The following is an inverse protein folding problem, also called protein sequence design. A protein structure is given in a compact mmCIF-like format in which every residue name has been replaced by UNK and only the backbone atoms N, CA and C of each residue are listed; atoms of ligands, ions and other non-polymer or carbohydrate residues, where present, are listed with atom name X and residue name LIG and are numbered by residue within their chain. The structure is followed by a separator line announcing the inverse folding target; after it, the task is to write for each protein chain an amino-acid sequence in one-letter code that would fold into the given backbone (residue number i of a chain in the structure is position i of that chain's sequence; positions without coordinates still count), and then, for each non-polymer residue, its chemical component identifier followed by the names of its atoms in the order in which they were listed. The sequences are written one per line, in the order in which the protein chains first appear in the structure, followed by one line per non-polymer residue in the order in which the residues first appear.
data_IF_679788287662
#
_entry.id   IF_679788287662
#
_cell.length_a   1.000
_cell.length_b   1.000
_cell.length_c   1.000
_cell.angle_alpha   90.00
_cell.angle_beta   90.00
_cell.angle_gamma   90.00
#
_symmetry.space_group_name_H-M   'P 1'
#
loop_
_entity.id
_entity.type
_entity.pdbx_description
1 polymer ?
#
# COMPACT_ATOMS: atom_id res chain seq x y z
N UNK A 1 5.26 -9.99 31.62
CA UNK A 1 4.09 -9.22 31.13
C UNK A 1 2.57 -10.00 31.52
N UNK A 2 2.09 -9.09 32.77
CA UNK A 2 0.70 -9.66 32.99
C UNK A 2 -0.26 -9.68 32.01
N UNK A 3 -1.37 -10.60 31.77
CA UNK A 3 -2.53 -10.54 31.45
C UNK A 3 -3.51 -9.92 31.60
N UNK A 4 -3.00 -8.91 30.56
CA UNK A 4 -4.21 -7.41 31.04
C UNK A 4 -5.62 -7.41 30.59
N UNK A 5 -5.78 -8.38 29.67
CA UNK A 5 -7.32 -8.25 29.63
C UNK A 5 -8.16 -9.08 30.87
N UNK A 6 -7.33 -10.08 31.39
CA UNK A 6 -8.07 -11.09 32.33
C UNK A 6 -8.01 -9.99 33.62
N UNK A 7 -6.91 -9.77 33.62
CA UNK A 7 -6.63 -8.33 34.43
C UNK A 7 -7.96 -7.35 34.86
N UNK A 8 -7.93 -6.63 33.55
CA UNK A 8 -9.24 -5.94 33.56
C UNK A 8 -10.56 -6.05 33.56
N UNK A 9 -10.31 -7.65 33.45
CA UNK A 9 -11.88 -7.95 33.34
C UNK A 9 -12.00 -8.31 35.47
N UNK A 10 -11.45 -8.39 35.87
CA UNK A 10 -10.96 -8.85 37.29
C UNK A 10 -11.08 -7.45 38.19
N UNK A 11 -10.62 -7.15 37.77
CA UNK A 11 -11.34 -5.56 38.02
C UNK A 11 -12.25 -4.45 38.05
N UNK A 12 -12.99 -4.82 36.83
CA UNK A 12 -13.99 -4.21 36.71
C UNK A 12 -15.36 -5.23 37.41
N UNK A 13 -15.06 -6.38 37.41
CA UNK A 13 -16.06 -7.13 38.26
C UNK A 13 -15.71 -6.91 40.00
N UNK A 14 -14.87 -7.23 40.52
CA UNK A 14 -14.29 -6.35 41.82
C UNK A 14 -15.01 -5.40 42.28
N UNK A 15 -15.03 -4.23 41.48
CA UNK A 15 -15.32 -2.68 41.59
C UNK A 15 -17.09 -2.76 41.74
N UNK A 16 -17.62 -4.05 41.52
CA UNK A 16 -18.88 -3.95 40.96
C UNK A 16 -20.22 -4.06 41.88
N UNK A 17 -21.09 -2.68 41.97
CA UNK A 17 -21.83 -2.52 43.31
C UNK A 17 -22.10 -3.80 43.71
N UNK A 18 -21.57 -4.00 45.22
CA UNK A 18 -22.50 -4.88 45.78
C UNK A 18 -21.07 -6.00 46.02
N UNK A 19 -20.15 -6.00 45.28
CA UNK A 19 -18.86 -7.01 45.65
C UNK A 19 -17.66 -6.32 46.29
N UNK A 20 -17.61 -4.52 45.88
CA UNK A 20 -16.52 -3.29 46.07
C UNK A 20 -15.08 -4.04 47.21
N UNK A 21 -14.68 -5.36 46.15
CA UNK A 21 -13.38 -5.77 46.83
C UNK A 21 -12.03 -4.40 46.36
N UNK A 22 -12.48 -4.63 45.01
CA UNK A 22 -11.71 -3.26 44.28
C UNK A 22 -12.02 -1.64 43.90
N UNK A 23 -11.55 -1.04 44.16
CA UNK A 23 -11.30 0.75 44.22
C UNK A 23 -10.86 0.88 42.32
N UNK A 24 -11.69 1.63 42.02
CA UNK A 24 -10.94 2.18 40.24
C UNK A 24 -11.01 3.33 40.59
N UNK A 25 -10.34 3.73 41.75
CA UNK A 25 -9.93 5.54 41.84
C UNK A 25 -8.94 5.18 41.68
N UNK A 26 -8.66 6.63 40.92
CA UNK A 26 -6.71 7.00 40.18
C UNK A 26 -5.70 6.67 41.09
N UNK A 27 -6.41 7.16 42.64
CA UNK A 27 -5.23 6.67 43.08
C UNK A 27 -4.55 5.35 44.00
N UNK A 28 -5.83 4.84 43.94
CA UNK A 28 -5.64 3.47 44.51
C UNK A 28 -5.00 1.81 43.34
N UNK A 29 -4.87 2.57 42.06
CA UNK A 29 -4.27 1.55 41.54
C UNK A 29 -2.64 1.45 41.78
N UNK A 30 -2.25 0.29 42.40
CA UNK A 30 -0.76 0.08 42.26
C UNK A 30 -0.46 -0.02 40.61
N UNK A 31 1.16 1.06 40.79
CA UNK A 31 1.63 1.03 39.92
C UNK A 31 2.21 -0.59 38.84
N UNK A 32 1.09 0.03 37.69
CA UNK A 32 1.44 -1.90 36.69
C UNK A 32 2.97 -1.70 36.51
N UNK A 33 3.83 -2.49 36.74
CA UNK A 33 5.18 -2.71 36.29
C UNK A 33 5.49 -3.13 34.76
N UNK A 34 5.27 -1.83 34.13
CA UNK A 34 5.53 -1.73 33.06
C UNK A 34 7.16 -1.43 32.78
N UNK A 35 8.10 -2.69 31.74
CA UNK A 35 9.19 -2.49 31.17
C UNK A 35 8.89 -0.94 30.01
N UNK A 36 10.09 -0.04 30.41
CA UNK A 36 10.08 1.08 29.78
C UNK A 36 10.91 1.09 28.56
N UNK A 37 10.79 1.13 27.35
CA UNK A 37 11.60 0.98 26.29
C UNK A 37 11.92 2.10 25.76
N UNK A 38 13.21 2.55 25.65
CA UNK A 38 13.72 4.16 25.30
C UNK A 38 13.88 3.85 23.51
N UNK A 39 13.45 5.05 22.80
CA UNK A 39 14.57 4.71 21.45
C UNK A 39 15.41 4.78 21.30
N UNK A 40 16.26 3.68 20.96
CA UNK A 40 17.44 3.39 20.52
C UNK A 40 17.82 3.93 19.15
N UNK A 41 17.06 3.89 18.09
CA UNK A 41 17.45 4.44 16.99
C UNK A 41 17.46 5.55 16.49
N UNK A 42 18.07 6.50 15.31
CA UNK A 42 18.33 8.26 14.86
C UNK A 42 16.65 8.39 14.37
N UNK A 43 16.25 9.31 14.88
CA UNK A 43 14.99 9.76 14.67
C UNK A 43 15.13 9.96 12.95
N UNK A 44 15.90 10.12 12.28
CA UNK A 44 15.85 10.45 10.69
C UNK A 44 15.92 9.08 9.83
N UNK A 45 16.84 8.04 10.60
CA UNK A 45 16.25 6.90 9.97
C UNK A 45 15.27 5.55 10.72
N UNK A 46 14.79 6.13 11.48
CA UNK A 46 12.58 5.75 11.51
C UNK A 46 12.07 6.40 10.78
N UNK A 47 12.12 7.90 10.55
CA UNK A 47 11.51 8.19 9.47
C UNK A 47 11.10 7.86 8.02
N UNK A 48 12.81 7.38 7.81
CA UNK A 48 12.89 7.14 6.37
C UNK A 48 12.16 5.60 6.41
N UNK A 49 12.41 5.04 7.48
CA UNK A 49 12.22 3.79 7.24
C UNK A 49 10.41 3.46 7.02
N UNK A 50 9.78 4.36 8.08
CA UNK A 50 8.21 4.79 8.18
C UNK A 50 7.52 5.24 6.96
N UNK A 51 9.26 6.54 5.85
CA UNK A 51 8.06 7.05 5.00
C UNK A 51 7.99 5.32 3.76
N UNK A 52 9.18 4.69 3.90
CA UNK A 52 8.80 3.25 3.04
C UNK A 52 7.87 2.48 3.39
N UNK A 53 7.42 2.24 4.37
CA UNK A 53 6.58 1.46 4.95
C UNK A 53 5.08 2.06 4.63
N UNK A 54 4.90 3.15 4.71
CA UNK A 54 3.42 3.95 4.33
C UNK A 54 3.62 4.13 3.22
N UNK A 55 4.49 3.96 1.74
CA UNK A 55 4.76 3.44 0.16
C UNK A 55 3.92 2.28 0.15
N UNK A 56 4.92 1.52 1.02
CA UNK A 56 4.58 0.20 0.75
C UNK A 56 2.93 -0.24 0.84
N UNK A 57 2.49 0.60 2.23
CA UNK A 57 0.54 0.25 2.52
C UNK A 57 -0.23 0.89 1.12
N UNK A 58 0.08 2.13 0.65
CA UNK A 58 -0.48 2.59 0.00
C UNK A 58 -0.48 1.60 -1.49
N UNK A 59 0.79 0.97 -1.79
CA UNK A 59 0.49 -0.13 -3.04
C UNK A 59 -0.28 -1.27 -2.70
N UNK A 60 0.13 -1.46 -1.58
CA UNK A 60 -1.20 -2.95 -0.75
C UNK A 60 -2.86 -2.34 -1.55
N UNK A 61 -2.74 -1.29 -1.47
CA UNK A 61 -4.36 -0.83 -2.00
C UNK A 61 -4.78 -1.02 -3.38
N UNK A 62 -6.12 -1.33 -3.82
CA UNK A 62 -6.79 -1.51 -4.12
C UNK A 62 -6.30 -2.67 -5.36
N UNK A 63 -6.15 -3.70 -4.64
CA UNK A 63 -5.63 -5.27 -5.03
C UNK A 63 -7.02 -5.89 -5.57
N UNK A 64 -8.10 -5.34 -4.84
CA UNK A 64 -9.67 -6.13 -5.58
C UNK A 64 -10.30 -4.40 -6.19
N UNK A 65 -10.06 -5.25 -7.43
CA UNK A 65 -11.34 -3.75 -8.42
C UNK A 65 -12.59 -4.69 -8.60
N UNK A 66 -13.57 -3.91 -7.88
CA UNK A 66 -15.24 -4.23 -8.12
C UNK A 66 -15.27 -3.68 -9.88
N UNK A 67 -15.65 -4.76 -10.44
CA UNK A 67 -16.24 -4.61 -11.83
C UNK A 67 -14.74 -3.88 -12.93
N UNK A 68 -14.41 -4.15 -14.02
CA UNK A 68 -13.94 -3.12 -14.94
C UNK A 68 -14.73 -2.63 -15.82
N UNK A 69 -14.31 -1.15 -15.42
CA UNK A 69 -14.52 -0.37 -16.09
C UNK A 69 -13.85 0.01 -17.50
N UNK A 70 -14.31 -0.39 -18.67
CA UNK A 70 -14.00 -0.60 -20.14
C UNK A 70 -12.68 0.28 -19.99
N UNK A 71 -11.48 -0.03 -20.36
CA UNK A 71 -10.45 0.88 -20.44
C UNK A 71 -10.68 1.12 -22.14
N UNK A 72 -10.98 1.97 -22.69
CA UNK A 72 -11.36 2.57 -23.83
C UNK A 72 -9.65 2.68 -24.56
N UNK A 73 -8.67 2.95 -23.82
CA UNK A 73 -7.62 3.35 -23.98
C UNK A 73 -6.57 2.09 -24.27
N UNK A 74 -7.20 1.03 -24.31
CA UNK A 74 -6.68 -0.29 -25.36
C UNK A 74 -6.59 -0.30 -26.84
N UNK A 75 -7.58 0.36 -27.58
CA UNK A 75 -7.65 0.15 -29.07
C UNK A 75 -6.90 0.77 -29.31
N UNK A 76 -6.03 1.98 -28.91
CA UNK A 76 -5.50 2.68 -29.78
C UNK A 76 -4.20 2.23 -29.94
N UNK A 77 -3.82 1.37 -29.08
CA UNK A 77 -2.10 0.71 -29.08
C UNK A 77 -2.30 -0.44 -29.86
N UNK A 78 -3.77 -0.93 -30.51
CA UNK A 78 -3.96 -2.30 -31.26
C UNK A 78 -3.76 -2.04 -32.39
N UNK A 79 -3.61 -0.80 -33.09
CA UNK A 79 -3.44 -0.23 -34.13
C UNK A 79 -2.28 -0.45 -34.60
N UNK A 80 -1.21 0.18 -34.02
CA UNK A 80 0.33 0.89 -34.06
C UNK A 80 1.37 -0.45 -34.93
N UNK A 81 0.45 -2.01 -34.04
CA UNK A 81 2.06 -2.81 -35.35
C UNK A 81 1.34 -3.03 -36.68
N UNK A 82 0.17 -2.36 -36.92
CA UNK A 82 -0.39 -2.37 -38.52
C UNK A 82 -0.18 -1.31 -38.92
N UNK A 83 -0.42 0.04 -38.16
CA UNK A 83 0.17 1.24 -39.07
C UNK A 83 1.56 1.28 -39.58
N UNK A 84 2.61 0.68 -38.50
CA UNK A 84 3.72 0.25 -38.79
C UNK A 84 4.55 -0.21 -39.94
N UNK A 85 3.69 -1.68 -39.96
CA UNK A 85 3.76 -2.83 -41.01
C UNK A 85 2.84 -1.87 -42.55
N UNK A 86 2.14 -1.21 -42.55
CA UNK A 86 1.59 -0.38 -43.94
C UNK A 86 2.65 0.72 -44.09
N UNK A 87 2.92 1.49 -43.20
CA UNK A 87 4.18 2.49 -43.91
C UNK A 87 5.36 2.25 -44.10
N UNK A 88 5.86 1.31 -43.72
CA UNK A 88 7.02 0.43 -43.85
C UNK A 88 7.08 0.29 -45.18
N UNK A 89 5.89 -1.02 -45.80
CA UNK A 89 5.57 -1.26 -46.82
C UNK A 89 5.78 -0.10 -47.86
N UNK A 90 4.83 1.35 -47.88
CA UNK A 90 4.91 2.40 -48.59
C UNK A 90 6.04 2.64 -48.81
N UNK A 91 7.25 2.52 -47.94
CA UNK A 91 8.56 3.73 -48.16
C UNK A 91 9.40 2.74 -49.04
N UNK A 92 9.10 1.52 -48.85
CA UNK A 92 10.00 0.08 -49.70
C UNK A 92 9.35 0.45 -51.13
N UNK A 93 8.05 0.53 -51.45
CA UNK A 93 7.47 0.84 -52.72
C UNK A 93 8.07 2.21 -53.59
N UNK A 94 7.77 2.87 -52.73
CA UNK A 94 8.53 4.47 -53.49
C UNK A 94 9.71 4.39 -53.07
N UNK A 95 11.04 3.75 -52.91
CA UNK A 95 11.95 3.47 -52.86
C UNK A 95 12.84 2.72 -54.02
N UNK A 96 11.84 1.57 -54.24
CA UNK A 96 11.98 0.97 -55.30
C UNK A 96 11.69 1.52 -56.52
N UNK A 97 10.30 1.78 -56.72
CA UNK A 97 9.88 3.22 -57.54
C UNK A 97 10.83 4.26 -58.04
N UNK A 98 11.78 5.04 -56.66
CA UNK A 98 12.73 5.85 -57.06
C UNK A 98 14.08 5.32 -57.72
N UNK A 99 14.49 4.14 -57.43
CA UNK A 99 15.66 3.46 -57.74
C UNK A 99 15.30 3.34 -59.39
N UNK A 100 14.11 2.20 -59.79
CA UNK A 100 13.69 2.26 -61.20
C UNK A 100 13.70 3.00 -62.37
N UNK A 101 13.50 4.45 -61.56
CA UNK A 101 12.92 5.80 -62.50
C UNK A 101 14.59 6.05 -62.57
N UNK A 102 15.58 5.81 -61.83
CA UNK A 102 17.26 6.61 -62.21
C UNK A 102 17.88 5.73 -62.84
N UNK A 103 17.58 4.56 -63.53
CA UNK A 103 18.44 3.54 -64.18
C UNK A 103 17.57 3.55 -65.81
N UNK A 104 16.55 3.80 -66.11
CA UNK A 104 16.20 5.01 -67.48
C UNK A 104 16.58 5.85 -68.12
#
# INVERSE_FOLDING_TARGET
MPETTALGAAMAAGAAEGVGVWSLHPDDFTAVTCERFEPQINPEESEYRYTRWKKAVKKSMGWETSEPQGNSETSIFCSLPLGFFIMSSLLILIGAKYISGKFK
#
